data_IF_360934317540
#
_entry.id   IF_360934317540
#
_cell.length_a   1.000
_cell.length_b   1.000
_cell.length_c   1.000
_cell.angle_alpha   90.00
_cell.angle_beta   90.00
_cell.angle_gamma   90.00
#
_symmetry.space_group_name_H-M   'P 1'
#
loop_
_entity.id
_entity.type
_entity.pdbx_description
1 polymer ?
#
# COMPACT_ATOMS: atom_id res chain seq x y z
N UNK A 1 44.78 30.76 -21.40
CA UNK A 1 45.23 30.80 -19.78
C UNK A 1 44.47 31.82 -18.58
N UNK A 2 43.69 32.16 -18.39
CA UNK A 2 43.58 33.45 -16.65
C UNK A 2 43.10 32.71 -15.38
N UNK A 3 43.60 32.05 -14.62
CA UNK A 3 42.98 31.59 -13.60
C UNK A 3 43.02 32.76 -12.59
N UNK A 4 41.90 33.11 -12.07
CA UNK A 4 41.68 34.00 -11.05
C UNK A 4 41.98 33.45 -9.36
N UNK A 5 42.39 33.06 -8.69
CA UNK A 5 42.44 33.30 -7.25
C UNK A 5 42.11 34.34 -6.77
N UNK A 6 40.93 33.36 -5.77
CA UNK A 6 40.35 34.65 -4.72
C UNK A 6 40.55 33.78 -3.41
N UNK A 7 41.70 35.24 -2.28
CA UNK A 7 42.19 33.56 -1.09
C UNK A 7 41.10 34.74 0.18
N UNK A 8 40.46 34.30 0.72
CA UNK A 8 39.45 34.65 1.89
C UNK A 8 40.81 35.28 3.09
N UNK A 9 39.93 36.31 3.27
CA UNK A 9 40.62 37.23 4.30
C UNK A 9 39.29 37.04 5.77
N UNK A 10 39.90 36.40 6.60
CA UNK A 10 38.82 36.65 8.01
C UNK A 10 39.32 37.92 8.50
N UNK A 11 38.37 38.70 8.88
CA UNK A 11 38.90 39.48 9.76
C UNK A 11 37.60 40.12 11.22
N UNK A 12 37.93 39.96 12.06
CA UNK A 12 37.41 40.25 13.47
C UNK A 12 37.05 41.61 13.87
N UNK A 13 36.15 42.32 13.73
CA UNK A 13 36.06 43.52 14.26
C UNK A 13 35.59 43.60 15.85
N UNK A 14 35.79 44.21 16.59
CA UNK A 14 35.24 44.46 17.85
C UNK A 14 34.69 45.21 17.71
N UNK A 15 33.43 45.34 18.73
CA UNK A 15 32.34 46.34 19.20
C UNK A 15 32.39 46.15 20.42
N UNK A 16 32.97 47.60 20.87
CA UNK A 16 32.58 48.34 22.10
C UNK A 16 31.63 48.79 22.76
N UNK A 17 31.30 48.17 24.15
CA UNK A 17 30.09 48.38 25.08
C UNK A 17 29.43 49.48 25.24
N UNK A 18 28.07 49.98 25.06
CA UNK A 18 26.87 50.60 25.47
C UNK A 18 26.01 49.71 26.10
N UNK A 19 26.33 49.75 27.53
CA UNK A 19 25.24 49.97 28.42
C UNK A 19 23.39 49.81 27.99
N UNK A 20 22.83 49.01 27.63
CA UNK A 20 21.19 49.08 27.50
C UNK A 20 20.97 47.79 27.93
N UNK A 21 19.97 47.85 28.75
CA UNK A 21 19.60 46.51 29.98
C UNK A 21 18.19 46.26 28.78
N UNK A 22 18.35 45.58 27.99
CA UNK A 22 17.01 45.14 27.12
C UNK A 22 16.75 43.90 28.25
N UNK A 23 15.68 43.82 28.92
CA UNK A 23 15.23 42.41 29.65
C UNK A 23 14.50 41.83 28.52
N UNK A 24 15.73 40.73 27.86
CA UNK A 24 14.71 39.58 27.20
C UNK A 24 14.37 39.22 28.27
N UNK A 25 12.91 38.86 28.24
CA UNK A 25 12.22 37.75 28.78
C UNK A 25 11.67 36.76 27.82
N UNK A 26 12.66 35.88 27.57
CA UNK A 26 13.01 34.31 27.13
C UNK A 26 11.60 33.99 27.59
N UNK A 27 10.60 33.58 26.95
CA UNK A 27 9.52 32.62 27.19
C UNK A 27 10.05 31.73 27.61
N UNK A 28 10.56 31.23 27.99
CA UNK A 28 10.69 29.43 28.40
C UNK A 28 10.12 29.48 29.56
N UNK A 29 8.90 28.48 29.11
CA UNK A 29 7.80 28.40 30.26
C UNK A 29 8.44 27.28 31.37
N UNK A 30 8.36 27.93 32.12
CA UNK A 30 8.34 27.72 33.70
C UNK A 30 8.11 26.32 34.02
N UNK A 31 8.55 25.63 34.64
CA UNK A 31 8.91 24.46 35.21
C UNK A 31 7.32 23.47 35.86
N UNK A 32 6.47 23.17 34.94
CA UNK A 32 6.08 21.76 35.27
C UNK A 32 6.92 20.85 34.54
N UNK A 33 7.67 19.85 35.02
CA UNK A 33 7.54 18.73 34.89
C UNK A 33 6.64 17.94 34.85
N UNK A 34 5.57 17.97 34.10
CA UNK A 34 4.74 17.04 33.11
C UNK A 34 5.36 16.49 32.09
N UNK A 35 5.43 15.49 32.07
CA UNK A 35 6.44 14.04 30.91
C UNK A 35 5.65 14.45 29.84
N UNK A 36 5.92 15.52 28.64
CA UNK A 36 5.36 16.42 27.87
C UNK A 36 5.87 14.98 26.70
N UNK A 37 6.88 14.32 27.05
CA UNK A 37 7.20 13.48 25.81
C UNK A 37 7.10 12.16 26.57
N UNK A 38 5.36 11.90 26.49
CA UNK A 38 4.23 10.67 27.00
C UNK A 38 5.18 9.76 25.79
N UNK A 39 6.38 8.96 25.81
CA UNK A 39 7.05 8.02 24.87
C UNK A 39 6.15 6.99 25.40
N UNK A 40 4.98 6.33 26.08
CA UNK A 40 4.60 5.38 26.37
C UNK A 40 3.40 5.19 25.19
N UNK A 41 4.06 5.26 23.77
CA UNK A 41 3.20 5.05 23.10
C UNK A 41 3.70 3.54 22.63
N UNK A 42 3.31 2.39 23.27
CA UNK A 42 3.67 1.44 22.69
C UNK A 42 2.78 1.27 21.68
N UNK A 43 3.75 1.43 20.08
CA UNK A 43 2.93 1.00 19.00
C UNK A 43 2.89 -0.32 19.21
N UNK A 44 1.27 -1.30 18.17
CA UNK A 44 1.61 -2.02 18.10
C UNK A 44 1.93 -2.89 16.72
N UNK A 45 2.71 -1.89 15.94
CA UNK A 45 3.33 -2.31 15.05
C UNK A 45 4.53 -2.93 14.79
N UNK A 46 5.52 -3.62 13.98
CA UNK A 46 6.55 -4.21 13.84
C UNK A 46 7.38 -2.85 13.16
N UNK A 47 8.13 -2.68 14.34
CA UNK A 47 9.23 -1.52 13.77
C UNK A 47 10.44 -2.63 12.90
N UNK A 48 11.47 -1.55 12.17
CA UNK A 48 12.30 -1.88 11.27
C UNK A 48 13.49 -2.93 12.49
N UNK A 49 13.65 -1.96 13.10
CA UNK A 49 14.87 -3.33 14.34
C UNK A 49 14.17 -4.77 14.97
N UNK A 50 13.38 -4.36 15.05
CA UNK A 50 12.30 -5.96 15.43
C UNK A 50 12.23 -6.43 14.21
N UNK A 51 11.83 -6.60 13.46
CA UNK A 51 11.52 -7.11 11.71
C UNK A 51 13.61 -7.91 11.95
N UNK A 52 14.33 -7.11 12.05
CA UNK A 52 15.83 -7.44 11.71
C UNK A 52 16.53 -8.35 12.96
N UNK A 53 16.33 -7.79 14.35
CA UNK A 53 16.78 -8.54 15.06
C UNK A 53 16.23 -9.75 15.68
N UNK A 54 14.30 -9.94 15.50
CA UNK A 54 13.80 -11.27 16.00
C UNK A 54 13.87 -12.10 14.46
N UNK A 55 13.67 -11.97 13.50
CA UNK A 55 13.05 -12.73 12.04
C UNK A 55 14.64 -12.69 11.17
N UNK A 56 15.22 -11.85 10.58
CA UNK A 56 16.23 -11.44 9.85
C UNK A 56 17.63 -11.98 10.02
N UNK A 57 17.93 -12.90 10.93
CA UNK A 57 19.59 -13.36 11.53
C UNK A 57 19.91 -14.15 11.00
N UNK A 58 19.75 -15.03 10.41
CA UNK A 58 20.23 -15.60 9.76
C UNK A 58 19.18 -16.75 8.54
N UNK A 59 19.83 -17.23 7.74
CA UNK A 59 18.78 -18.13 6.49
C UNK A 59 18.10 -19.02 7.52
N UNK A 60 18.48 -19.85 8.11
CA UNK A 60 17.90 -20.87 8.95
C UNK A 60 16.59 -20.30 9.72
N UNK A 61 17.07 -19.26 10.17
CA UNK A 61 16.04 -18.57 11.03
C UNK A 61 15.29 -18.38 10.26
N UNK A 62 15.05 -17.43 9.24
CA UNK A 62 14.29 -16.66 8.10
C UNK A 62 13.46 -17.86 7.64
N UNK A 63 14.05 -19.26 7.60
CA UNK A 63 13.51 -20.13 6.45
C UNK A 63 12.75 -21.41 7.32
N UNK A 64 12.66 -21.15 8.80
CA UNK A 64 12.03 -21.45 9.89
C UNK A 64 10.48 -20.69 10.41
N UNK A 65 11.17 -19.26 10.32
CA UNK A 65 10.05 -18.27 10.29
C UNK A 65 9.00 -18.74 9.26
N UNK A 66 9.48 -18.17 7.87
CA UNK A 66 8.63 -18.14 6.89
C UNK A 66 7.72 -19.47 6.84
N UNK A 67 8.53 -20.66 7.00
CA UNK A 67 7.93 -21.93 7.35
C UNK A 67 6.47 -21.86 8.67
N UNK A 68 7.14 -21.30 9.45
CA UNK A 68 5.59 -21.41 10.67
C UNK A 68 4.76 -20.23 9.96
N UNK A 69 4.91 -18.88 9.18
CA UNK A 69 4.16 -18.76 8.71
C UNK A 69 3.07 -18.92 7.44
N UNK A 70 3.81 -20.24 6.83
CA UNK A 70 3.30 -21.19 5.86
C UNK A 70 3.78 -20.38 4.64
N UNK A 71 4.25 -19.13 4.71
CA UNK A 71 4.63 -18.14 3.33
C UNK A 71 5.59 -19.17 2.34
N UNK A 72 6.33 -20.08 2.86
CA UNK A 72 7.15 -21.11 2.02
C UNK A 72 6.89 -22.81 2.65
N UNK A 73 6.52 -23.52 1.67
CA UNK A 73 6.52 -24.66 2.27
C UNK A 73 6.89 -25.42 3.72
N UNK A 74 6.63 -26.08 4.02
CA UNK A 74 6.94 -26.36 5.14
C UNK A 74 7.66 -28.28 4.82
N UNK A 75 6.78 -28.77 3.88
CA UNK A 75 6.88 -29.97 3.45
C UNK A 75 6.68 -30.31 1.80
N UNK A 76 7.64 -30.47 0.95
CA UNK A 76 7.36 -30.92 -0.33
C UNK A 76 6.95 -32.32 -0.68
N UNK A 77 5.95 -32.47 -1.58
CA UNK A 77 6.34 -33.62 -2.16
C UNK A 77 6.91 -34.65 -2.98
N UNK A 78 7.89 -35.15 -3.61
CA UNK A 78 8.20 -35.39 -4.83
C UNK A 78 7.04 -36.02 -5.91
N UNK A 79 7.42 -35.05 -7.10
CA UNK A 79 6.31 -35.14 -8.04
C UNK A 79 6.52 -36.63 -8.79
N UNK A 80 7.86 -37.33 -8.63
CA UNK A 80 8.32 -38.54 -8.94
C UNK A 80 7.91 -39.91 -8.44
N UNK A 81 7.51 -39.53 -7.20
CA UNK A 81 7.67 -40.84 -6.49
C UNK A 81 6.75 -40.71 -5.03
N UNK A 82 6.49 -39.67 -5.29
CA UNK A 82 4.95 -39.27 -3.68
C UNK A 82 5.73 -39.32 -2.18
N UNK A 83 7.08 -39.61 -2.10
CA UNK A 83 7.77 -39.53 -1.15
C UNK A 83 8.01 -38.05 -0.57
N UNK A 84 7.70 -38.04 0.41
CA UNK A 84 8.40 -36.59 1.42
C UNK A 84 9.90 -36.47 1.00
N UNK A 85 9.86 -35.22 0.53
CA UNK A 85 11.75 -34.47 0.20
C UNK A 85 12.33 -34.07 1.63
N UNK A 86 13.62 -34.16 1.92
CA UNK A 86 14.26 -33.79 2.71
C UNK A 86 15.04 -32.23 2.69
N UNK A 87 14.91 -31.14 3.53
CA UNK A 87 15.50 -30.09 3.23
C UNK A 87 16.73 -30.46 3.73
N UNK A 88 17.45 -29.71 3.39
CA UNK A 88 19.47 -30.38 3.24
C UNK A 88 19.94 -28.77 3.44
N UNK A 89 20.90 -28.41 3.67
CA UNK A 89 21.78 -27.50 3.58
C UNK A 89 22.49 -27.58 1.80
N UNK A 90 23.07 -26.16 1.06
CA UNK A 90 23.73 -26.43 0.19
C UNK A 90 24.60 -24.88 0.08
N UNK A 91 25.29 -25.30 -0.98
CA UNK A 91 26.19 -23.96 -1.10
C UNK A 91 26.11 -23.30 -2.68
N UNK A 92 25.16 -24.39 -3.35
CA UNK A 92 24.87 -23.72 -5.30
C UNK A 92 23.92 -22.94 -4.74
N UNK A 93 23.07 -22.38 -3.85
CA UNK A 93 22.14 -21.23 -4.09
C UNK A 93 21.88 -20.38 -2.74
N UNK A 94 21.46 -19.20 -3.13
CA UNK A 94 21.84 -17.97 -2.66
C UNK A 94 20.98 -18.51 -0.79
N UNK A 95 20.20 -18.78 -0.84
CA UNK A 95 19.40 -19.15 0.82
C UNK A 95 20.30 -20.14 1.39
N UNK A 96 20.79 -21.53 0.80
CA UNK A 96 21.87 -21.97 1.30
C UNK A 96 20.69 -23.72 1.81
N UNK A 97 19.90 -23.61 1.44
CA UNK A 97 18.94 -24.79 1.54
C UNK A 97 18.27 -25.09 0.22
N UNK A 98 17.85 -26.63 -0.06
CA UNK A 98 16.88 -27.11 -1.33
C UNK A 98 16.26 -27.95 -0.59
N UNK A 99 15.21 -28.22 -1.09
CA UNK A 99 14.29 -29.82 -0.98
C UNK A 99 14.86 -31.02 -1.83
N UNK A 100 15.20 -32.12 -1.07
CA UNK A 100 15.85 -33.51 -1.91
C UNK A 100 14.87 -34.47 -1.60
N UNK A 101 14.56 -35.70 -2.99
CA UNK A 101 14.58 -36.42 -2.69
C UNK A 101 15.20 -37.71 -2.50
N UNK A 102 15.07 -38.41 -1.72
CA UNK A 102 16.39 -39.07 -1.34
C UNK A 102 16.11 -40.80 -1.48
N UNK A 103 14.36 -41.04 -2.53
CA UNK A 103 13.99 -42.08 -2.61
C UNK A 103 14.87 -43.08 -3.40
N UNK A 104 15.42 -44.32 -3.44
CA UNK A 104 15.69 -44.61 -4.27
C UNK A 104 14.84 -45.97 -5.19
N UNK A 105 14.61 -45.80 -6.39
CA UNK A 105 14.13 -46.92 -7.15
C UNK A 105 14.71 -47.69 -8.00
N UNK A 106 14.55 -49.23 -8.46
CA UNK A 106 15.63 -50.07 -9.00
C UNK A 106 16.76 -49.76 -8.87
N UNK A 107 17.05 -49.71 -7.41
CA UNK A 107 18.40 -49.26 -6.88
C UNK A 107 19.30 -47.79 -7.70
N UNK A 108 18.45 -46.84 -8.23
CA UNK A 108 18.99 -45.46 -8.59
C UNK A 108 18.15 -44.41 -7.56
N UNK A 109 18.62 -43.95 -7.09
CA UNK A 109 18.43 -42.66 -6.71
C UNK A 109 17.76 -41.44 -7.28
N UNK A 110 16.79 -40.72 -6.71
CA UNK A 110 15.76 -40.05 -7.58
C UNK A 110 16.83 -39.20 -7.52
N UNK A 111 16.94 -37.94 -8.15
CA UNK A 111 17.81 -36.43 -8.63
C UNK A 111 16.88 -35.57 -8.48
N UNK A 112 15.59 -36.00 -8.10
CA UNK A 112 14.61 -34.33 -7.68
C UNK A 112 14.84 -33.64 -6.38
N UNK A 113 14.93 -32.78 -7.09
CA UNK A 113 15.50 -30.92 -6.65
C UNK A 113 14.07 -30.26 -6.50
N UNK A 114 14.02 -29.82 -5.30
CA UNK A 114 13.09 -28.42 -5.77
C UNK A 114 13.57 -26.93 -4.89
N UNK A 115 12.95 -25.89 -5.10
CA UNK A 115 13.35 -24.55 -4.47
C UNK A 115 12.38 -24.61 -3.02
N UNK A 116 13.47 -23.92 -2.19
CA UNK A 116 12.37 -23.89 -0.59
C UNK A 116 11.43 -22.52 -1.23
N UNK A 117 11.51 -21.62 -2.25
CA UNK A 117 10.58 -20.65 -2.82
C UNK A 117 9.49 -21.03 -3.74
N UNK A 118 9.71 -22.08 -3.80
CA UNK A 118 8.84 -22.72 -5.23
C UNK A 118 7.36 -22.30 -4.77
N UNK A 119 6.30 -21.55 -5.56
CA UNK A 119 5.02 -21.37 -5.59
C UNK A 119 4.75 -20.42 -4.32
N UNK A 120 6.10 -19.38 -3.67
CA UNK A 120 5.62 -18.89 -2.78
C UNK A 120 5.75 -17.47 -3.53
N UNK A 121 5.35 -16.01 -2.74
CA UNK A 121 5.77 -14.85 -2.62
C UNK A 121 7.53 -14.45 -3.19
N UNK A 122 8.48 -15.57 -3.00
CA UNK A 122 10.00 -15.62 -3.10
C UNK A 122 10.42 -16.49 -4.44
N UNK A 123 9.04 -16.68 -4.86
CA UNK A 123 9.88 -17.93 -6.67
C UNK A 123 10.34 -16.76 -7.42
N UNK A 124 11.28 -17.65 -8.20
CA UNK A 124 12.24 -17.02 -9.49
C UNK A 124 12.69 -15.52 -9.42
N UNK A 125 12.54 -14.90 -7.88
CA UNK A 125 13.46 -13.72 -7.48
C UNK A 125 14.68 -14.31 -7.24
N UNK A 126 15.86 -13.14 -8.22
CA UNK A 126 17.20 -13.71 -7.68
C UNK A 126 17.59 -12.80 -6.91
N UNK A 127 16.38 -11.67 -5.95
CA UNK A 127 16.96 -11.12 -4.90
C UNK A 127 16.89 -12.33 -3.34
N UNK A 128 17.91 -12.25 -2.92
CA UNK A 128 18.04 -13.20 -1.34
C UNK A 128 16.25 -12.82 -0.55
N UNK A 129 15.91 -13.78 0.26
CA UNK A 129 14.98 -13.94 1.14
C UNK A 129 15.00 -12.72 2.65
N UNK A 130 16.22 -12.38 2.58
CA UNK A 130 16.37 -11.05 3.44
C UNK A 130 15.63 -9.56 2.52
N UNK A 131 16.53 -9.24 1.36
CA UNK A 131 16.48 -8.61 0.67
C UNK A 131 14.63 -8.35 0.38
N UNK A 132 14.06 -9.22 -0.21
CA UNK A 132 12.97 -9.15 -0.32
C UNK A 132 12.14 -8.99 0.72
N UNK A 133 12.56 -9.10 2.16
CA UNK A 133 11.75 -9.36 3.35
C UNK A 133 11.77 -7.55 3.91
N UNK A 134 12.88 -7.03 3.35
CA UNK A 134 13.43 -5.66 3.89
C UNK A 134 12.80 -4.93 2.55
N UNK A 135 12.46 -5.29 1.45
CA UNK A 135 11.79 -4.62 0.25
C UNK A 135 10.43 -4.60 0.33
N UNK A 136 9.23 -5.73 1.12
CA UNK A 136 8.13 -5.74 1.40
C UNK A 136 7.90 -4.79 2.39
N UNK A 137 8.45 -4.35 3.81
CA UNK A 137 8.86 -4.36 4.68
C UNK A 137 8.44 -2.25 4.57
N UNK A 138 9.59 -1.93 3.97
CA UNK A 138 9.99 -0.97 3.67
C UNK A 138 8.43 0.28 2.56
N UNK A 139 8.33 -0.88 2.05
CA UNK A 139 7.12 -0.58 0.93
C UNK A 139 5.96 -0.32 1.61
N UNK A 140 5.50 -1.35 2.67
CA UNK A 140 4.48 -1.53 3.70
C UNK A 140 4.08 -0.27 4.23
N UNK A 141 5.17 0.24 5.05
CA UNK A 141 5.48 1.33 5.80
C UNK A 141 5.81 3.15 4.66
N UNK A 142 5.36 2.38 3.46
CA UNK A 142 5.40 3.70 2.57
C UNK A 142 6.46 4.45 2.48
N UNK A 143 7.90 3.71 2.44
CA UNK A 143 9.07 4.02 2.13
C UNK A 143 9.38 4.70 0.41
N UNK A 144 9.90 5.35 -0.05
CA UNK A 144 9.32 5.75 -1.55
C UNK A 144 10.68 4.97 -2.06
N UNK A 145 10.07 4.57 -3.31
CA UNK A 145 11.19 3.53 -4.29
C UNK A 145 12.51 3.72 -4.40
N UNK A 146 12.76 5.28 -4.59
CA UNK A 146 14.04 5.81 -4.83
C UNK A 146 14.97 5.40 -3.52
N UNK A 147 14.57 5.33 -2.21
CA UNK A 147 14.83 5.09 -1.03
C UNK A 147 15.39 4.04 -0.98
N UNK A 148 14.39 2.67 -0.91
CA UNK A 148 14.74 1.36 -1.14
C UNK A 148 15.75 0.64 -2.66
N UNK A 149 15.34 1.28 -3.28
CA UNK A 149 16.26 1.24 -4.42
C UNK A 149 17.85 1.49 -3.54
N UNK A 150 17.88 2.23 -3.08
CA UNK A 150 19.19 2.76 -2.59
C UNK A 150 19.87 2.04 -1.33
N UNK A 151 18.84 1.75 -0.60
CA UNK A 151 19.50 0.93 0.99
C UNK A 151 19.50 -0.66 0.36
N UNK A 152 18.32 -0.82 -0.48
CA UNK A 152 19.20 -2.13 -0.77
C UNK A 152 20.27 -2.17 -2.29
N UNK A 153 20.63 -1.55 -2.40
CA UNK A 153 21.49 -1.29 -3.85
C UNK A 153 21.40 -1.67 -4.70
N UNK A 154 19.85 -2.24 -5.25
CA UNK A 154 19.04 -2.54 -6.27
C UNK A 154 18.66 -1.47 -7.75
N UNK A 155 19.05 -2.51 -8.48
CA UNK A 155 18.69 -1.88 -9.97
C UNK A 155 17.78 -1.35 -9.98
N UNK A 156 17.25 0.02 -11.02
CA UNK A 156 16.18 0.75 -11.14
C UNK A 156 15.06 -0.06 -11.68
N UNK A 157 15.56 -0.90 -12.18
CA UNK A 157 14.06 -2.00 -13.05
C UNK A 157 13.68 -3.01 -12.12
N UNK A 158 14.80 -3.22 -11.24
CA UNK A 158 14.15 -4.11 -10.63
C UNK A 158 13.90 -3.68 -9.32
N UNK A 159 13.90 -2.34 -9.13
CA UNK A 159 12.94 -1.70 -7.92
C UNK A 159 11.36 -1.28 -8.59
N UNK A 160 11.22 -0.89 -9.82
CA UNK A 160 9.92 -1.14 -10.49
C UNK A 160 9.04 -2.12 -9.91
N UNK A 161 9.42 -3.64 -10.62
CA UNK A 161 9.03 -5.15 -10.73
C UNK A 161 9.04 -5.07 -9.38
N UNK A 162 9.69 -4.65 -8.53
CA UNK A 162 9.18 -5.26 -6.80
C UNK A 162 8.13 -4.27 -6.45
N UNK A 163 8.51 -3.06 -6.40
CA UNK A 163 6.53 -2.41 -6.70
C UNK A 163 5.95 -2.67 -7.12
N UNK A 164 5.93 -3.36 -8.34
CA UNK A 164 4.76 -3.89 -9.30
C UNK A 164 4.45 -5.16 -8.38
N UNK A 165 4.72 -5.75 -8.07
CA UNK A 165 4.27 -7.21 -7.53
C UNK A 165 3.68 -6.86 -5.91
N UNK A 166 4.26 -5.89 -5.54
CA UNK A 166 3.69 -5.31 -4.34
C UNK A 166 2.19 -4.56 -4.61
N UNK A 167 1.99 -4.15 -5.56
CA UNK A 167 0.76 -4.01 -5.81
C UNK A 167 0.13 -4.99 -6.49
N UNK A 168 0.69 -5.65 -7.48
CA UNK A 168 -0.36 -7.12 -7.68
C UNK A 168 -1.08 -7.93 -6.84
N UNK A 169 -0.63 -7.96 -5.67
CA UNK A 169 -0.38 -8.53 -4.19
C UNK A 169 -1.40 -7.68 -3.70
N UNK A 170 -1.66 -7.06 -3.22
CA UNK A 170 -2.95 -6.15 -3.34
C UNK A 170 -4.01 -6.14 -4.26
N UNK A 171 -3.99 -5.58 -5.39
CA UNK A 171 -4.97 -5.87 -6.44
C UNK A 171 -5.89 -7.37 -6.21
N UNK A 172 -5.03 -8.20 -6.49
CA UNK A 172 -5.84 -9.72 -6.24
C UNK A 172 -6.61 -9.72 -5.33
N UNK A 173 -5.95 -9.55 -3.89
CA UNK A 173 -6.70 -9.36 -2.84
C UNK A 173 -7.62 -8.86 -2.86
N UNK A 174 -7.93 -7.42 -3.17
CA UNK A 174 -9.00 -6.54 -3.19
C UNK A 174 -10.40 -7.28 -3.96
N UNK A 175 -9.79 -7.80 -5.00
CA UNK A 175 -10.73 -8.46 -5.78
C UNK A 175 -11.50 -9.70 -5.15
N UNK A 176 -10.45 -9.99 -4.89
CA UNK A 176 -10.96 -11.68 -3.85
C UNK A 176 -11.79 -11.44 -2.82
N UNK A 177 -11.48 -10.14 -2.36
CA UNK A 177 -12.05 -9.73 -0.86
C UNK A 177 -13.21 -8.75 -0.93
N UNK A 178 -13.44 -8.33 -1.94
CA UNK A 178 -14.39 -7.63 -2.87
C UNK A 178 -16.12 -7.97 -2.52
N UNK A 179 -16.54 -7.07 -1.78
CA UNK A 179 -17.98 -6.91 -1.38
C UNK A 179 -18.46 -5.78 -1.52
N UNK A 180 -20.44 -6.13 -1.70
CA UNK A 180 -20.64 -4.70 -1.72
C UNK A 180 -21.00 -4.33 -0.16
N UNK A 181 -21.10 -2.59 -0.56
CA UNK A 181 -20.90 -2.06 1.08
C UNK A 181 -22.60 -1.46 1.20
N UNK A 182 -22.84 -0.73 1.99
CA UNK A 182 -24.09 0.09 2.55
C UNK A 182 -25.00 -1.73 2.94
N UNK A 183 -26.41 -1.12 3.23
CA UNK A 183 -27.46 -1.84 3.52
C UNK A 183 -28.52 -1.12 4.32
N UNK A 184 -28.99 -2.19 5.00
CA UNK A 184 -30.30 -1.01 5.92
C UNK A 184 -29.56 -0.71 7.26
N UNK A 185 -30.21 1.01 6.94
CA UNK A 185 -29.88 1.63 8.07
C UNK A 185 -27.80 1.93 7.74
N UNK A 186 -27.43 2.07 6.81
CA UNK A 186 -26.35 2.30 6.53
C UNK A 186 -26.07 3.31 5.22
N UNK A 187 -25.38 4.58 5.35
CA UNK A 187 -25.10 5.33 4.87
C UNK A 187 -23.76 5.35 3.81
N UNK A 188 -23.84 5.52 2.29
CA UNK A 188 -23.03 5.63 1.40
C UNK A 188 -22.82 6.84 0.87
N UNK A 189 -21.47 7.75 0.50
CA UNK A 189 -21.51 8.61 -0.41
C UNK A 189 -20.68 8.55 -1.70
N UNK A 190 -21.03 9.01 -2.25
CA UNK A 190 -20.79 8.23 -3.79
C UNK A 190 -20.43 9.76 -4.52
N UNK A 191 -19.24 10.13 -5.51
CA UNK A 191 -18.95 10.89 -6.52
C UNK A 191 -17.87 10.41 -7.55
N UNK A 192 -18.34 11.31 -8.37
CA UNK A 192 -16.94 11.00 -9.99
C UNK A 192 -15.79 11.86 -9.36
N UNK A 193 -14.85 11.54 -9.98
CA UNK A 193 -13.14 12.10 -10.00
C UNK A 193 -12.70 11.69 -11.18
N UNK A 194 -11.79 13.23 -11.49
CA UNK A 194 -11.09 13.12 -12.95
C UNK A 194 -9.52 12.83 -12.03
N UNK A 195 -9.00 11.76 -12.47
CA UNK A 195 -7.36 11.61 -12.22
C UNK A 195 -6.88 11.92 -13.65
N UNK A 196 -5.29 12.73 -13.78
CA UNK A 196 -4.69 13.12 -14.84
C UNK A 196 -5.76 14.50 -15.26
N UNK A 197 -6.04 15.81 -14.86
CA UNK A 197 -6.76 16.66 -15.20
C UNK A 197 -5.53 17.48 -15.74
N UNK A 198 -6.06 18.31 -16.92
CA UNK A 198 -4.78 19.66 -17.08
C UNK A 198 -5.60 20.36 -16.05
N UNK A 199 -4.29 21.44 -15.52
CA UNK A 199 -4.37 22.69 -14.52
C UNK A 199 -5.08 23.84 -15.22
N UNK A 200 -6.57 24.25 -14.91
CA UNK A 200 -7.10 25.34 -15.69
C UNK A 200 -7.21 24.79 -16.95
N UNK A 201 -7.81 23.69 -17.84
CA UNK A 201 -7.68 23.28 -19.00
C UNK A 201 -6.50 23.48 -20.01
N UNK A 202 -5.64 24.12 -19.05
CA UNK A 202 -4.41 25.12 -20.02
C UNK A 202 -3.17 23.62 -19.91
N UNK A 203 -2.62 23.91 -20.51
CA UNK A 203 -1.03 22.86 -21.14
C UNK A 203 -1.58 21.60 -21.40
N UNK A 204 -0.38 20.81 -21.53
CA UNK A 204 -0.24 19.53 -21.95
C UNK A 204 -1.27 18.66 -21.78
N UNK A 205 -1.75 17.92 -23.03
CA UNK A 205 -2.72 16.84 -22.88
C UNK A 205 -2.60 15.49 -22.20
N UNK A 206 -3.37 15.69 -21.35
CA UNK A 206 -3.39 14.34 -20.50
C UNK A 206 -4.84 14.03 -20.76
N UNK A 207 -5.00 12.42 -20.89
CA UNK A 207 -5.84 11.81 -20.81
C UNK A 207 -6.61 11.92 -19.86
N UNK A 208 -6.42 11.21 -18.96
CA UNK A 208 -6.68 11.44 -17.75
C UNK A 208 -7.52 10.14 -17.12
N UNK A 209 -7.79 9.47 -16.13
CA UNK A 209 -9.07 8.52 -16.23
C UNK A 209 -10.07 9.01 -15.31
N UNK A 210 -11.14 8.92 -15.60
CA UNK A 210 -12.61 9.19 -14.95
C UNK A 210 -12.77 8.10 -13.77
N UNK A 211 -12.90 8.33 -12.37
CA UNK A 211 -13.28 7.45 -11.44
C UNK A 211 -14.54 7.74 -11.06
N UNK A 212 -15.73 6.50 -10.85
CA UNK A 212 -16.33 6.13 -9.77
C UNK A 212 -15.72 5.49 -8.64
N UNK A 213 -16.84 6.39 -7.27
CA UNK A 213 -16.59 5.41 -6.04
C UNK A 213 -18.14 5.83 -4.95
N UNK A 214 -17.43 4.80 -4.31
CA UNK A 214 -18.37 5.12 -2.89
C UNK A 214 -17.60 4.48 -1.32
N UNK A 215 -18.01 5.29 -0.37
CA UNK A 215 -17.11 4.99 0.61
C UNK A 215 -18.85 5.40 1.77
N UNK A 216 -18.29 4.14 2.88
CA UNK A 216 -19.34 4.08 3.98
C UNK A 216 -19.22 4.67 4.99
N UNK A 217 -19.99 5.61 5.23
CA UNK A 217 -19.68 6.41 6.34
C UNK A 217 -19.17 5.84 7.87
N UNK A 218 -20.09 5.09 8.09
CA UNK A 218 -19.31 4.29 9.88
C UNK A 218 -18.19 3.35 9.22
N UNK A 219 -17.83 2.90 8.26
CA UNK A 219 -16.50 2.11 7.90
C UNK A 219 -15.44 2.67 6.91
N UNK A 220 -14.19 1.97 6.99
CA UNK A 220 -13.53 1.99 5.84
C UNK A 220 -14.26 1.50 4.69
N UNK A 221 -15.16 0.86 4.67
CA UNK A 221 -15.66 -0.23 3.39
C UNK A 221 -15.31 0.61 2.11
N UNK A 222 -15.13 0.95 1.20
CA UNK A 222 -15.14 2.08 -0.22
C UNK A 222 -14.44 0.79 -1.83
N UNK A 223 -15.27 1.44 -2.48
CA UNK A 223 -14.90 0.83 -4.17
C UNK A 223 -14.29 2.09 -4.83
N UNK A 224 -13.76 1.67 -5.82
CA UNK A 224 -13.15 2.45 -6.64
C UNK A 224 -12.76 1.82 -7.67
N UNK A 225 -13.96 2.46 -9.17
CA UNK A 225 -13.50 1.93 -10.55
C UNK A 225 -13.14 2.45 -11.18
N UNK A 226 -12.75 2.44 -12.50
CA UNK A 226 -12.30 2.87 -13.32
C UNK A 226 -13.51 3.04 -14.35
N UNK A 227 -14.18 4.56 -15.00
CA UNK A 227 -15.30 4.41 -15.96
C UNK A 227 -14.76 5.42 -17.11
N UNK A 228 -15.04 4.87 -18.36
CA UNK A 228 -14.71 5.80 -19.06
C UNK A 228 -15.49 7.32 -19.98
N UNK A 229 -16.76 6.99 -19.01
CA UNK A 229 -17.81 8.37 -18.76
C UNK A 229 -18.94 8.28 -17.82
N UNK A 230 -19.44 9.39 -16.95
CA UNK A 230 -19.88 9.32 -16.27
C UNK A 230 -22.18 9.62 -16.46
N UNK A 231 -22.43 8.87 -17.73
CA UNK A 231 -23.20 8.55 -17.89
C UNK A 231 -24.42 7.96 -16.50
N UNK A 232 -25.56 8.21 -16.68
CA UNK A 232 -26.42 7.48 -15.93
C UNK A 232 -26.56 5.58 -15.94
N UNK A 233 -26.10 5.82 -17.48
CA UNK A 233 -26.26 4.31 -17.69
C UNK A 233 -24.77 3.38 -17.53
N UNK A 234 -23.63 4.14 -17.32
CA UNK A 234 -22.78 3.90 -17.00
C UNK A 234 -22.64 3.13 -15.08
N UNK A 235 -23.29 4.25 -14.69
CA UNK A 235 -22.94 4.60 -13.22
C UNK A 235 -24.21 3.73 -12.24
N UNK A 236 -25.50 3.53 -12.93
CA UNK A 236 -26.16 2.68 -12.34
C UNK A 236 -26.37 1.13 -11.80
N UNK A 237 -25.40 1.00 -13.16
CA UNK A 237 -24.89 -0.42 -13.23
C UNK A 237 -23.98 -0.50 -11.70
N UNK A 238 -22.78 0.64 -11.93
CA UNK A 238 -21.79 0.66 -10.87
C UNK A 238 -22.57 0.31 -9.53
N UNK A 239 -23.37 1.70 -9.18
CA UNK A 239 -24.07 1.25 -7.75
C UNK A 239 -24.93 0.11 -7.54
N UNK A 240 -25.51 -0.50 -8.68
CA UNK A 240 -26.41 -1.81 -7.90
C UNK A 240 -25.07 -2.70 -8.29
N UNK A 241 -23.94 -2.86 -8.34
CA UNK A 241 -22.84 -3.82 -8.49
C UNK A 241 -22.27 -3.58 -6.85
N UNK A 242 -22.17 -2.46 -6.56
CA UNK A 242 -21.67 -2.22 -5.27
C UNK A 242 -22.00 -1.89 -3.92
N UNK A 243 -23.78 -1.48 -4.61
CA UNK A 243 -23.58 -1.08 -3.17
C UNK A 243 -25.02 -1.71 -2.28
N UNK A 244 -25.55 -1.93 -2.22
CA UNK A 244 -26.84 -3.09 -1.38
C UNK A 244 -27.91 -2.36 -1.05
N UNK A 245 -29.19 -2.44 -1.87
CA UNK A 245 -30.25 -2.01 -1.77
C UNK A 245 -31.17 -1.53 -0.10
N UNK A 246 -31.51 -0.78 -0.13
CA UNK A 246 -31.87 -0.46 1.40
C UNK A 246 -31.04 0.61 1.63
N UNK A 247 -30.02 0.84 1.18
CA UNK A 247 -28.64 2.06 1.62
C UNK A 247 -29.39 3.63 1.25
N UNK A 248 -28.69 4.34 2.18
CA UNK A 248 -28.66 5.74 1.82
C UNK A 248 -27.83 6.17 1.47
N UNK A 249 -27.52 6.49 -0.13
CA UNK A 249 -26.91 7.53 -0.89
C UNK A 249 -26.68 8.23 -1.05
N UNK A 250 -25.94 9.07 -0.12
CA UNK A 250 -25.32 10.72 -0.25
C UNK A 250 -24.40 11.41 -1.75
N UNK A 251 -24.86 11.95 -2.82
CA UNK A 251 -24.19 12.43 -3.43
C UNK A 251 -24.64 13.93 -3.96
N UNK A 252 -23.92 14.42 -4.50
CA UNK A 252 -24.49 15.80 -5.21
C UNK A 252 -25.27 15.98 -6.06
N UNK A 253 -25.99 17.29 -6.68
CA UNK A 253 -27.25 16.96 -7.95
C UNK A 253 -26.72 16.48 -8.98
N UNK A 254 -26.06 15.52 -9.33
CA UNK A 254 -25.44 14.85 -10.50
C UNK A 254 -27.05 14.52 -11.07
N UNK A 255 -27.96 14.94 -12.30
CA UNK A 255 -28.39 13.89 -12.96
C UNK A 255 -28.76 12.80 -13.16
N UNK A 256 -27.51 12.64 -13.39
CA UNK A 256 -27.57 10.62 -13.30
C UNK A 256 -27.80 9.63 -12.08
N UNK A 257 -28.38 10.52 -10.91
CA UNK A 257 -28.79 10.14 -9.67
C UNK A 257 -30.42 10.04 -9.31
N UNK A 258 -31.01 10.69 -10.30
CA UNK A 258 -31.78 11.17 -10.25
C UNK A 258 -32.82 9.63 -9.98
N UNK A 259 -32.66 8.27 -10.63
CA UNK A 259 -33.86 7.18 -10.49
C UNK A 259 -33.32 6.34 -9.51
N UNK A 260 -32.39 6.80 -8.72
CA UNK A 260 -31.56 5.80 -7.62
C UNK A 260 -32.64 4.92 -7.26
N UNK A 261 -33.87 6.09 -6.16
CA UNK A 261 -35.03 5.25 -5.59
C UNK A 261 -35.83 4.07 -6.44
N UNK A 262 -35.85 4.14 -7.45
CA UNK A 262 -36.73 3.39 -8.40
C UNK A 262 -35.64 2.04 -8.66
N UNK A 263 -34.68 1.54 -7.92
CA UNK A 263 -33.15 0.77 -7.94
C UNK A 263 -33.47 0.83 -6.20
N UNK A 264 -34.27 1.31 -4.87
CA UNK A 264 -34.32 0.07 -4.17
C UNK A 264 -33.45 1.02 -2.99
N UNK A 265 -32.83 2.74 -3.13
CA UNK A 265 -32.15 3.15 -2.79
C UNK A 265 -32.77 4.57 -1.99
N UNK A 266 -32.53 4.92 -1.06
CA UNK A 266 -33.11 6.25 -0.46
C UNK A 266 -31.95 7.11 -0.48
N UNK A 267 -32.32 8.12 -1.57
CA UNK A 267 -31.04 9.02 -2.10
C UNK A 267 -31.38 10.48 -1.78
N UNK A 268 -30.13 11.07 -1.36
CA UNK A 268 -30.05 12.35 -0.46
C UNK A 268 -29.17 13.30 -1.58
N UNK A 269 -29.28 14.21 -1.52
CA UNK A 269 -28.65 15.43 -2.38
C UNK A 269 -27.92 16.51 -1.32
N UNK A 270 -26.61 16.65 -2.07
CA UNK A 270 -26.08 17.72 -1.32
C UNK A 270 -25.50 19.12 -2.27
N UNK A 271 -26.04 19.99 -2.38
CA UNK A 271 -25.67 21.37 -3.81
C UNK A 271 -24.63 21.99 -3.27
N UNK A 272 -23.69 21.49 -3.65
CA UNK A 272 -22.29 22.39 -3.35
C UNK A 272 -21.79 23.81 -4.02
N UNK A 273 -22.72 23.94 -5.06
CA UNK A 273 -23.41 25.57 -5.19
C UNK A 273 -23.74 26.28 -4.09
N UNK A 274 -23.93 25.75 -3.27
CA UNK A 274 -25.15 26.69 -2.03
C UNK A 274 -24.73 26.30 -0.98
N UNK A 275 -24.41 25.38 -0.62
CA UNK A 275 -23.96 24.83 0.89
C UNK A 275 -22.85 23.44 0.81
N UNK A 276 -22.18 23.52 2.21
CA UNK A 276 -21.15 22.22 2.69
C UNK A 276 -21.89 21.21 2.81
N UNK A 277 -22.83 21.84 3.63
CA UNK A 277 -23.64 20.49 4.72
C UNK A 277 -25.13 20.93 3.97
N UNK A 278 -25.91 19.84 3.93
CA UNK A 278 -27.55 20.31 3.85
C UNK A 278 -27.95 20.80 4.80
N UNK A 279 -29.43 20.78 4.69
CA UNK A 279 -29.88 21.69 6.02
C UNK A 279 -30.23 20.06 6.75
N UNK A 280 -30.63 18.99 6.57
CA UNK A 280 -30.88 17.89 7.20
C UNK A 280 -28.76 17.23 7.90
N UNK A 281 -28.00 18.05 7.25
CA UNK A 281 -27.21 17.60 7.98
C UNK A 281 -26.11 16.33 7.24
N UNK A 282 -26.33 16.42 5.83
CA UNK A 282 -25.78 15.39 4.83
C UNK A 282 -24.08 16.07 4.34
N UNK A 283 -23.76 15.59 3.43
CA UNK A 283 -22.53 15.97 3.33
C UNK A 283 -21.82 14.96 1.94
N UNK A 284 -20.92 15.24 1.50
CA UNK A 284 -19.83 14.60 0.46
C UNK A 284 -18.41 14.49 0.75
N UNK A 285 -18.32 15.05 1.87
CA UNK A 285 -16.66 15.08 1.95
C UNK A 285 -15.96 14.21 2.75
N UNK A 286 -16.53 13.53 3.28
CA UNK A 286 -15.50 11.88 3.57
C UNK A 286 -15.21 11.32 2.07
N UNK A 287 -16.38 11.46 1.00
CA UNK A 287 -15.65 10.59 -0.33
C UNK A 287 -14.80 11.94 -0.94
N UNK A 288 -14.58 13.23 -0.70
CA UNK A 288 -14.33 14.44 -1.30
C UNK A 288 -12.60 14.13 -1.11
N UNK A 289 -12.69 13.99 0.61
CA UNK A 289 -11.50 13.62 1.65
C UNK A 289 -10.93 13.00 0.76
N UNK A 290 -11.24 11.15 0.70
CA UNK A 290 -10.59 10.20 -0.74
C UNK A 290 -10.36 10.59 -1.64
N UNK A 291 -10.69 10.83 -2.18
CA UNK A 291 -10.06 11.42 -3.77
C UNK A 291 -8.94 12.67 -3.84
N UNK A 292 -8.93 13.32 -2.78
CA UNK A 292 -7.45 14.09 -2.65
C UNK A 292 -6.26 12.95 -2.01
N UNK A 293 -6.49 12.18 -1.13
CA UNK A 293 -5.63 11.30 -0.55
C UNK A 293 -5.54 10.28 -1.94
N UNK A 294 -6.39 10.00 -2.68
CA UNK A 294 -5.84 9.00 -3.71
C UNK A 294 -4.73 9.40 -5.00
N UNK A 295 -5.46 10.80 -5.31
CA UNK A 295 -4.35 11.86 -5.87
C UNK A 295 -3.32 12.02 -5.58
N UNK A 296 -3.29 11.96 -4.36
CA UNK A 296 -1.93 12.51 -3.96
C UNK A 296 -1.13 11.54 -3.36
N UNK A 297 -1.69 10.23 -3.45
CA UNK A 297 -0.32 8.99 -3.54
C UNK A 297 -0.47 8.67 -5.05
N UNK A 298 -0.73 8.99 -5.85
CA UNK A 298 -0.54 8.45 -7.42
C UNK A 298 0.98 9.14 -7.86
N UNK A 299 1.73 8.03 -8.19
CA UNK A 299 2.94 9.00 -8.97
C UNK A 299 2.90 10.27 -9.53
N UNK A 300 3.33 11.22 -9.67
CA UNK A 300 3.66 12.30 -10.20
C UNK A 300 3.56 12.44 -11.72
N UNK A 301 4.73 11.34 -12.16
CA UNK A 301 5.04 11.07 -13.43
C UNK A 301 4.97 9.26 -14.06
N UNK A 302 4.85 9.08 -15.18
CA UNK A 302 5.33 7.50 -15.71
C UNK A 302 3.43 7.16 -15.58
N UNK A 303 2.79 7.49 -15.45
CA UNK A 303 1.50 6.96 -15.29
C UNK A 303 0.68 6.60 -17.21
N UNK A 304 0.34 5.48 -16.84
CA UNK A 304 -0.48 5.20 -18.61
C UNK A 304 -1.63 4.68 -17.93
N UNK A 305 -2.74 4.54 -19.00
CA UNK A 305 -4.17 4.28 -18.45
C UNK A 305 -3.95 2.60 -17.75
N UNK A 306 -3.63 2.26 -18.06
CA UNK A 306 -3.83 0.31 -17.89
C UNK A 306 -2.67 0.29 -16.00
N UNK A 307 -2.02 1.22 -15.81
CA UNK A 307 -1.97 1.36 -14.76
C UNK A 307 -2.56 1.62 -13.38
N UNK A 308 -3.71 2.45 -13.60
CA UNK A 308 -4.02 3.18 -12.49
C UNK A 308 -5.17 2.00 -11.55
N UNK A 309 -5.35 0.24 -12.38
CA UNK A 309 -6.24 -0.35 -11.59
C UNK A 309 -5.16 -1.40 -10.25
N UNK A 310 -3.73 -0.62 -10.74
CA UNK A 310 -2.79 -1.92 -9.66
C UNK A 310 -3.04 -0.30 -8.64
N UNK A 311 -2.47 1.01 -9.08
CA UNK A 311 -2.48 2.17 -7.82
C UNK A 311 -3.88 2.67 -7.09
N UNK A 312 -5.16 2.06 -7.73
CA UNK A 312 -6.38 2.30 -6.97
C UNK A 312 -6.53 0.77 -5.95
N UNK A 313 -5.81 0.09 -6.60
CA UNK A 313 -5.93 -1.21 -5.31
C UNK A 313 -4.90 -1.05 -4.21
N UNK A 314 -3.78 -0.63 -4.21
CA UNK A 314 -2.80 -0.15 -3.37
C UNK A 314 -3.66 0.71 -2.81
N UNK A 315 -4.14 1.89 -3.47
CA UNK A 315 -4.62 3.09 -2.27
C UNK A 315 -5.67 2.30 -1.42
N UNK A 316 -6.25 1.75 -2.17
CA UNK A 316 -7.54 0.96 -1.25
C UNK A 316 -7.71 -0.31 -0.19
N UNK A 317 -6.10 -1.00 -0.49
CA UNK A 317 -5.80 -2.11 0.39
C UNK A 317 -4.99 -1.21 1.79
N UNK A 318 -4.56 -0.11 1.21
CA UNK A 318 -3.59 0.55 2.18
C UNK A 318 -5.24 1.34 3.17
N UNK A 319 -5.97 1.90 3.01
CA UNK A 319 -7.07 2.64 3.18
C UNK A 319 -7.79 2.08 4.73
N UNK A 320 -8.25 0.53 4.01
CA UNK A 320 -8.79 -0.35 4.74
C UNK A 320 -7.96 -0.76 5.80
N UNK A 321 -6.54 -1.28 5.38
CA UNK A 321 -6.01 -1.68 6.46
C UNK A 321 -5.11 -0.43 7.35
N UNK A 322 -5.49 0.68 7.45
CA UNK A 322 -4.88 2.00 7.85
C UNK A 322 -4.63 1.62 9.29
N UNK A 323 -5.33 0.93 10.14
CA UNK A 323 -4.75 0.85 11.78
C UNK A 323 -4.59 -0.56 12.06
N UNK A 324 -4.42 -1.23 11.11
CA UNK A 324 -3.64 -2.80 11.56
C UNK A 324 -2.01 -2.37 10.69
N UNK A 325 -1.09 -3.24 11.54
CA UNK A 325 0.54 -3.47 10.65
C UNK A 325 0.34 -4.16 9.04
N UNK A 326 0.68 -3.11 8.29
CA UNK A 326 0.52 -3.65 6.98
C UNK A 326 1.48 -4.47 6.68
N UNK A 327 2.99 -4.56 7.07
CA UNK A 327 3.63 -5.83 6.47
C UNK A 327 3.14 -6.98 7.07
N UNK A 328 2.59 -7.26 8.15
CA UNK A 328 1.41 -8.57 8.78
C UNK A 328 0.55 -9.02 7.74
N UNK A 329 -0.06 -7.68 7.42
CA UNK A 329 -1.53 -7.97 6.79
C UNK A 329 -0.74 -8.59 5.25
N UNK A 330 0.24 -7.92 4.61
CA UNK A 330 0.82 -7.97 3.37
C UNK A 330 1.28 -9.41 3.36
N UNK A 331 1.62 -10.11 4.21
CA UNK A 331 2.54 -11.50 4.53
C UNK A 331 1.39 -12.75 4.65
N UNK A 332 0.32 -12.32 5.22
CA UNK A 332 -0.68 -12.56 5.36
C UNK A 332 -1.37 -12.91 3.92
N UNK A 333 -1.84 -11.80 3.06
CA UNK A 333 -1.92 -11.71 1.89
C UNK A 333 -1.13 -12.30 1.02
N UNK A 334 -0.12 -11.86 0.42
CA UNK A 334 0.60 -13.16 0.05
C UNK A 334 0.58 -14.51 0.56
N UNK A 335 0.28 -14.61 1.15
CA UNK A 335 0.23 -16.70 1.81
C UNK A 335 -1.08 -17.31 1.22
N UNK A 336 -2.01 -16.05 1.06
CA UNK A 336 -3.47 -16.43 0.52
C UNK A 336 -3.27 -16.86 -0.44
N UNK A 337 -2.66 -15.86 -1.32
CA UNK A 337 -2.52 -15.44 -2.81
C UNK A 337 -1.50 -16.65 -3.43
N UNK A 338 -0.22 -17.04 -2.60
CA UNK A 338 0.54 -18.19 -3.13
C UNK A 338 0.39 -19.32 -2.56
N UNK A 339 0.45 -20.46 -3.18
CA UNK A 339 0.12 -21.63 -2.09
C UNK A 339 1.21 -22.75 -2.56
N UNK A 340 2.20 -22.74 -1.79
CA UNK A 340 3.60 -23.18 -1.14
C UNK A 340 3.40 -24.94 -0.85
N UNK A 341 2.43 -25.18 -0.24
CA UNK A 341 2.00 -26.03 -0.09
C UNK A 341 0.96 -27.30 -0.54
N UNK A 342 0.45 -26.74 -2.25
CA UNK A 342 0.20 -27.40 -3.34
C UNK A 342 0.89 -28.03 -4.42
N UNK A 343 2.28 -28.24 -3.70
CA UNK A 343 3.06 -28.74 -4.98
C UNK A 343 3.81 -29.86 -5.27
#
# INVERSE_FOLDING_TARGET
MYTVKRTRTVSCQTASSVDKQFTEKSVQCDNHILNSYNRDRKSSHLTYDELVENYLGNNECIIKWLQELEIIARSVVCPQCQNLMVLISCNDRSDGYKWQCRKAVNGKRHKVESSIRKGSWFDNSNMTLTEILKFTYWWCIGLDQSQIISQLKLSPNTGVDWTMFCREVCLATIEKKTEKIGGDGKTVQIDESKVGKRKYHRGHYVEGQWVFGGIEQDSRKCFIESVEDRSEKTLIPLVQKWILPGTIIISDCWKGYINLEKYGYVHKTVNHSKEFVNKDGDNTNKIEGHWRQLKANLPTHGRRKYHYSTYFAEFMWRYVHKQEDLFWVFLNDAKQLYNPSNI
#
